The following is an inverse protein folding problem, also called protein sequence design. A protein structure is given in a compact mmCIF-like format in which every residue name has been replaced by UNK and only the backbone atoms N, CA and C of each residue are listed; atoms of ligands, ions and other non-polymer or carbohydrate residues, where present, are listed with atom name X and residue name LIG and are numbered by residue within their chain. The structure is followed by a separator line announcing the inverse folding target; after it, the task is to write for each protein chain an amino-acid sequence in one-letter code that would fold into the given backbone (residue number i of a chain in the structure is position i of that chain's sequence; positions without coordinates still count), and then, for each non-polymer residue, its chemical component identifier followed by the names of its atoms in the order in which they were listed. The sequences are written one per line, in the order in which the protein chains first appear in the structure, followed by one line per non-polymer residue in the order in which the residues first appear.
data_IF_760473052193
#
_entry.id   IF_760473052193
#
_cell.length_a   1.000
_cell.length_b   1.000
_cell.length_c   1.000
_cell.angle_alpha   90.00
_cell.angle_beta   90.00
_cell.angle_gamma   90.00
#
_symmetry.space_group_name_H-M   'P 1'
#
loop_
_entity.id
_entity.type
_entity.pdbx_description
1 polymer ?
#
# COMPACT_ATOMS: atom_id res chain seq x y z
N UNK A 1 0.40 2.54 -17.86
CA UNK A 1 0.33 1.13 -17.66
C UNK A 1 1.40 1.29 -16.96
N UNK A 2 1.92 0.53 -15.78
CA UNK A 2 3.10 0.47 -15.12
C UNK A 2 4.12 -1.05 -15.67
N UNK A 3 4.89 -0.81 -15.97
CA UNK A 3 5.70 -2.13 -16.27
C UNK A 3 6.44 -2.57 -15.15
N UNK A 4 6.35 -3.90 -15.44
CA UNK A 4 5.89 -5.05 -14.29
C UNK A 4 7.70 -5.20 -13.64
N UNK A 5 8.78 -4.61 -14.54
CA UNK A 5 9.89 -4.33 -14.17
C UNK A 5 10.30 -3.27 -12.91
N UNK A 6 9.56 -1.71 -13.36
CA UNK A 6 9.35 -0.97 -12.41
C UNK A 6 8.43 -1.61 -11.01
N UNK A 7 7.35 -1.73 -10.98
CA UNK A 7 6.45 -2.24 -10.25
C UNK A 7 7.18 -3.41 -9.35
N UNK A 8 7.96 -4.29 -9.62
CA UNK A 8 8.37 -5.29 -9.08
C UNK A 8 9.49 -4.66 -8.22
N UNK A 9 10.82 -4.02 -8.86
CA UNK A 9 11.55 -3.23 -8.27
C UNK A 9 11.34 -2.48 -7.17
N UNK A 10 10.10 -1.48 -7.14
CA UNK A 10 9.67 -0.92 -5.96
C UNK A 10 8.67 -1.73 -4.93
N UNK A 11 8.09 -2.60 -5.49
CA UNK A 11 7.45 -3.94 -4.32
C UNK A 11 8.75 -4.38 -3.38
N UNK A 12 9.56 -4.96 -4.14
CA UNK A 12 11.02 -5.30 -3.43
C UNK A 12 11.66 -4.44 -2.64
N UNK A 13 11.66 -3.26 -2.85
CA UNK A 13 12.16 -1.98 -1.81
C UNK A 13 11.30 -2.08 -0.68
N UNK A 14 10.20 -2.09 -0.98
CA UNK A 14 9.06 -2.10 -0.12
C UNK A 14 8.79 -3.09 0.80
N UNK A 15 9.61 -4.20 0.60
CA UNK A 15 9.29 -5.56 0.89
C UNK A 15 10.32 -5.65 2.22
N UNK A 16 11.88 -5.01 1.54
CA UNK A 16 13.22 -4.94 2.39
C UNK A 16 12.87 -4.00 3.34
N UNK A 17 11.99 -2.85 2.95
CA UNK A 17 11.93 -1.99 4.01
C UNK A 17 11.32 -2.38 5.45
N UNK A 18 9.80 -2.88 4.97
CA UNK A 18 8.94 -3.54 6.22
C UNK A 18 9.09 -4.73 6.43
N UNK A 19 9.34 -6.09 5.65
CA UNK A 19 9.30 -7.16 6.07
C UNK A 19 8.20 -7.61 5.95
N UNK A 20 7.28 -7.10 4.87
CA UNK A 20 5.98 -8.09 4.43
C UNK A 20 6.02 -8.62 3.65
N UNK A 21 4.93 -9.60 3.28
CA UNK A 21 5.28 -10.01 2.32
C UNK A 21 5.18 -9.50 0.82
N UNK A 22 5.20 -10.49 -0.02
CA UNK A 22 5.46 -10.28 -1.50
C UNK A 22 4.39 -9.38 -1.91
N UNK A 23 3.07 -9.85 -1.64
CA UNK A 23 1.78 -9.43 -2.43
C UNK A 23 1.23 -8.20 -1.69
N UNK A 24 1.89 -7.74 -0.25
CA UNK A 24 1.07 -6.78 0.39
C UNK A 24 2.25 -5.41 -0.32
N UNK A 25 3.56 -5.66 -0.67
CA UNK A 25 4.28 -4.69 -1.38
C UNK A 25 4.45 -4.76 -2.64
N UNK A 26 3.59 -5.50 -3.10
CA UNK A 26 2.72 -5.13 -4.71
C UNK A 26 1.99 -4.06 -4.95
N UNK A 27 0.96 -4.59 -3.80
CA UNK A 27 -0.18 -3.21 -3.67
C UNK A 27 0.04 -2.25 -3.29
N UNK A 28 0.90 -2.21 -2.26
CA UNK A 28 1.58 -0.40 -2.05
C UNK A 28 2.62 -0.26 -2.89
N UNK A 29 3.19 -0.62 -3.81
CA UNK A 29 3.98 -0.24 -4.78
C UNK A 29 3.05 0.50 -5.83
N UNK A 30 2.49 -0.74 -6.03
CA UNK A 30 1.11 -0.05 -7.14
C UNK A 30 0.46 1.30 -6.83
N UNK A 31 0.08 1.56 -5.51
CA UNK A 31 -0.67 2.60 -4.78
C UNK A 31 0.35 4.07 -4.96
N UNK A 32 1.46 3.84 -4.35
CA UNK A 32 2.95 4.92 -4.26
C UNK A 32 3.00 5.06 -5.69
N UNK A 33 3.04 4.32 -6.82
CA UNK A 33 3.60 4.47 -8.01
C UNK A 33 2.68 5.46 -8.91
N UNK A 34 1.33 5.33 -8.27
CA UNK A 34 0.07 5.63 -9.17
C UNK A 34 -0.65 7.31 -8.36
N UNK A 35 0.25 7.32 -7.50
CA UNK A 35 -0.12 8.48 -6.97
C UNK A 35 -1.41 8.12 -5.66
N UNK A 36 -1.82 6.92 -5.14
CA UNK A 36 -3.41 6.49 -5.07
C UNK A 36 -3.55 6.14 -3.38
N UNK A 37 -4.57 6.35 -2.80
CA UNK A 37 -4.77 5.70 -1.38
C UNK A 37 -4.83 4.45 -1.39
N UNK A 38 -4.30 3.75 -0.48
CA UNK A 38 -4.36 2.13 -0.89
C UNK A 38 -5.66 2.20 0.43
N UNK A 39 -6.43 1.04 -0.04
CA UNK A 39 -7.43 0.77 0.87
C UNK A 39 -7.63 -0.61 0.82
N UNK A 40 -7.71 -0.98 2.28
CA UNK A 40 -7.20 -2.79 2.78
C UNK A 40 -8.53 -2.96 3.91
N UNK A 41 -8.17 -4.06 4.07
CA UNK A 41 -9.38 -5.20 5.09
C UNK A 41 -8.13 -5.55 6.34
N UNK A 42 -6.83 -5.74 5.39
CA UNK A 42 -5.85 -6.20 6.36
C UNK A 42 -5.03 -5.12 6.74
N UNK A 43 -5.20 -5.36 8.48
CA UNK A 43 -4.68 -4.16 9.58
C UNK A 43 -3.13 -4.37 9.15
N UNK A 44 -2.43 -5.76 9.13
CA UNK A 44 -1.33 -5.99 8.43
C UNK A 44 -0.47 -4.84 7.56
N UNK A 45 -0.96 -5.07 6.77
CA UNK A 45 -0.54 -4.27 5.22
C UNK A 45 -1.21 -2.77 5.37
N UNK A 46 -2.00 -2.29 6.14
CA UNK A 46 -2.30 -1.07 6.12
C UNK A 46 -0.89 -0.19 7.09
N UNK A 47 -0.60 -1.32 8.27
CA UNK A 47 0.96 -1.08 9.01
C UNK A 47 2.23 -1.27 8.13
N UNK A 48 1.89 -1.66 6.86
CA UNK A 48 2.90 -1.75 6.38
C UNK A 48 3.53 -1.14 5.01
N UNK A 49 2.17 -0.40 4.74
CA UNK A 49 1.59 1.18 4.13
C UNK A 49 2.31 2.04 4.60
N UNK A 50 2.12 2.73 5.94
CA UNK A 50 2.29 3.21 6.95
C UNK A 50 3.87 3.77 6.86
N UNK A 51 4.47 2.44 6.95
CA UNK A 51 5.83 2.34 7.30
C UNK A 51 6.96 2.68 5.58
N UNK A 52 5.68 1.93 4.81
CA UNK A 52 6.37 2.65 3.05
C UNK A 52 6.14 4.38 2.81
N UNK A 53 5.33 4.70 3.61
CA UNK A 53 4.74 6.12 3.34
C UNK A 53 4.01 6.60 2.57
N UNK A 54 3.47 5.27 2.35
CA UNK A 54 2.06 5.18 1.24
C UNK A 54 0.44 5.40 1.99
N UNK A 55 -0.04 6.38 1.97
CA UNK A 55 -1.27 6.85 2.35
C UNK A 55 -2.14 5.56 1.97
N UNK A 56 -2.65 4.91 3.64
CA UNK A 56 -3.77 3.71 3.50
C UNK A 56 -4.57 3.72 4.80
N UNK A 57 -5.73 3.45 4.15
CA UNK A 57 -6.91 3.14 5.14
C UNK A 57 -7.45 1.17 5.52
N UNK A 58 -7.39 1.25 6.63
CA UNK A 58 -7.71 0.07 7.12
C UNK A 58 -9.35 0.11 7.03
N UNK A 59 -9.97 -0.40 6.03
CA UNK A 59 -11.51 0.01 5.30
C UNK A 59 -12.45 -0.20 6.92
N UNK A 60 -12.67 -1.63 7.71
CA UNK A 60 -13.10 -1.94 8.72
C UNK A 60 -12.90 -0.99 9.72
N UNK A 61 -11.75 0.07 10.20
CA UNK A 61 -11.68 0.81 11.29
C UNK A 61 -11.96 2.00 10.67
N UNK A 62 -11.49 2.46 9.45
CA UNK A 62 -11.22 3.79 8.84
C UNK A 62 -12.37 4.13 8.07
N UNK A 63 -13.38 3.63 7.51
CA UNK A 63 -14.95 3.70 7.29
C UNK A 63 -14.86 5.15 7.45
N UNK A 64 -15.13 6.10 7.85
CA UNK A 64 -15.48 7.35 8.30
C UNK A 64 -14.84 8.14 8.09
N UNK A 65 -13.15 7.89 7.87
CA UNK A 65 -12.54 8.66 7.37
C UNK A 65 -12.47 8.62 6.22
N UNK A 66 -12.33 7.44 5.83
CA UNK A 66 -12.27 7.20 4.24
C UNK A 66 -13.43 7.89 3.90
N UNK A 67 -14.44 7.97 3.66
CA UNK A 67 -15.50 8.04 3.10
C UNK A 67 -16.00 10.09 3.31
N UNK A 68 -15.27 10.63 4.36
CA UNK A 68 -15.14 11.87 4.16
C UNK A 68 -14.16 12.75 3.27
N UNK A 69 -13.31 11.93 2.37
CA UNK A 69 -11.80 12.26 1.72
C UNK A 69 -12.55 11.46 -0.01
N UNK A 70 -13.20 10.93 0.09
CA UNK A 70 -13.74 9.91 -1.52
C UNK A 70 -14.68 10.46 -1.67
#
# INVERSE_FOLDING_TARGET
MIKEDELHSEAKAIALKTGCRAIDAYYIATAKLVDAILVTNDGVMKSNADRAGVEAYYLAKDYERLHRII
#
